data_IF_193078059591
#
_entry.id   IF_193078059591
#
_cell.length_a   1.000
_cell.length_b   1.000
_cell.length_c   1.000
_cell.angle_alpha   90.00
_cell.angle_beta   90.00
_cell.angle_gamma   90.00
#
_symmetry.space_group_name_H-M   'P 1'
#
loop_
_entity.id
_entity.type
_entity.pdbx_description
1 polymer ?
#
# COMPACT_ATOMS: atom_id res chain seq x y z
N UNK A 1 -23.61 10.84 1.16
CA UNK A 1 -23.49 9.76 1.03
C UNK A 1 -23.39 8.32 1.90
N UNK A 2 -24.21 7.81 2.56
CA UNK A 2 -24.41 6.91 3.25
C UNK A 2 -23.70 5.71 3.18
N UNK A 3 -22.50 5.54 4.26
CA UNK A 3 -21.62 4.03 3.99
C UNK A 3 -22.66 3.01 4.24
N UNK A 4 -23.27 2.00 3.41
CA UNK A 4 -23.66 0.77 3.68
C UNK A 4 -22.95 -0.46 5.20
N UNK A 5 -23.64 -0.26 5.87
CA UNK A 5 -23.33 -1.52 6.58
C UNK A 5 -22.76 -2.77 6.53
N UNK A 6 -21.59 -2.72 7.25
CA UNK A 6 -21.09 -3.57 7.09
C UNK A 6 -20.90 -5.06 7.37
N UNK A 7 -21.14 -6.36 6.53
CA UNK A 7 -21.28 -7.43 6.77
C UNK A 7 -20.42 -8.17 7.67
N UNK A 8 -21.70 -8.67 8.73
CA UNK A 8 -20.81 -9.57 10.09
C UNK A 8 -20.28 -10.93 9.35
N UNK A 9 -19.81 -11.32 8.54
CA UNK A 9 -19.14 -12.52 7.88
C UNK A 9 -17.72 -11.80 7.20
N UNK A 10 -16.67 -11.46 7.42
CA UNK A 10 -15.32 -10.81 6.90
C UNK A 10 -14.73 -11.30 6.43
N UNK A 11 -15.01 -13.03 6.26
CA UNK A 11 -14.32 -14.19 5.38
C UNK A 11 -14.55 -14.54 3.94
N UNK A 12 -13.39 -14.47 3.23
CA UNK A 12 -13.76 -14.24 1.38
C UNK A 12 -14.67 -15.15 1.16
N UNK A 13 -15.51 -15.05 0.14
CA UNK A 13 -16.09 -16.21 -0.63
C UNK A 13 -15.65 -17.04 -0.90
N UNK A 14 -14.46 -17.24 -1.06
CA UNK A 14 -13.96 -18.37 -2.08
C UNK A 14 -13.52 -19.45 -1.15
N UNK A 15 -13.82 -20.71 -0.95
CA UNK A 15 -14.49 -21.97 -1.05
C UNK A 15 -12.71 -22.57 0.05
N UNK A 16 -12.82 -21.85 1.23
CA UNK A 16 -11.56 -22.70 2.31
C UNK A 16 -10.31 -21.28 2.24
N UNK A 17 -11.31 -19.81 1.67
CA UNK A 17 -9.79 -18.75 2.47
C UNK A 17 -10.84 -18.24 3.95
N UNK A 18 -9.69 -18.49 4.86
CA UNK A 18 -9.74 -17.38 5.67
C UNK A 18 -9.46 -16.08 6.15
N UNK A 19 -8.86 -15.83 4.18
CA UNK A 19 -8.58 -13.80 4.58
C UNK A 19 -9.31 -13.46 4.52
N UNK A 20 -9.19 -12.33 4.72
CA UNK A 20 -10.74 -11.16 4.97
C UNK A 20 -10.84 -10.51 3.74
N UNK A 21 -12.17 -10.20 3.60
CA UNK A 21 -12.65 -9.45 2.80
C UNK A 21 -12.53 -7.96 2.86
N UNK A 22 -11.64 -7.91 1.11
CA UNK A 22 -11.41 -6.55 0.47
C UNK A 22 -12.65 -6.01 0.46
N UNK A 23 -13.16 -6.38 -0.90
CA UNK A 23 -14.38 -5.55 -1.90
C UNK A 23 -14.82 -6.95 -2.34
N UNK A 24 -16.73 -6.87 -1.93
CA UNK A 24 -17.61 -7.87 -3.29
C UNK A 24 -17.18 -9.01 -2.71
N UNK A 25 -16.69 -9.37 -1.28
CA UNK A 25 -16.87 -10.66 -0.73
C UNK A 25 -15.52 -11.50 -1.16
N UNK A 26 -14.28 -10.93 -1.51
CA UNK A 26 -13.21 -11.14 -2.05
C UNK A 26 -12.24 -10.61 -1.18
N UNK A 27 -11.17 -11.50 -0.74
CA UNK A 27 -9.85 -10.81 -0.52
C UNK A 27 -8.98 -10.30 -1.32
N UNK A 28 -8.10 -9.66 -1.40
CA UNK A 28 -6.74 -9.14 -1.78
C UNK A 28 -6.23 -10.51 -2.83
N UNK A 29 -6.28 -11.63 -2.52
CA UNK A 29 -5.49 -13.18 -3.58
C UNK A 29 -6.74 -13.54 -4.12
N UNK A 30 -7.83 -12.98 -4.37
CA UNK A 30 -9.15 -13.50 -4.63
C UNK A 30 -10.01 -12.32 -5.25
N UNK A 31 -9.51 -11.03 -5.60
CA UNK A 31 -9.91 -10.15 -6.71
C UNK A 31 -10.42 -9.18 -5.75
N UNK A 32 -10.54 -9.20 -3.98
CA UNK A 32 -10.36 -8.16 -3.50
C UNK A 32 -10.22 -6.84 -3.50
N UNK A 33 -10.56 -5.55 -4.16
CA UNK A 33 -10.10 -4.00 -4.20
C UNK A 33 -9.67 -3.79 -5.93
N UNK A 34 -9.48 -3.22 -5.78
CA UNK A 34 -9.91 -1.68 -7.63
C UNK A 34 -7.85 -2.77 -7.67
N UNK A 35 -8.45 -3.11 -9.25
CA UNK A 35 -7.11 -3.53 -9.83
C UNK A 35 -6.71 -2.18 -11.28
N UNK A 36 -5.79 -1.91 -11.24
CA UNK A 36 -5.04 -1.20 -12.40
C UNK A 36 -5.77 -1.03 -13.68
N UNK A 37 -6.15 0.19 -14.09
CA UNK A 37 -7.19 0.32 -14.81
C UNK A 37 -6.54 0.34 -16.14
N UNK A 38 -5.09 0.71 -16.24
CA UNK A 38 -3.91 -0.35 -17.52
C UNK A 38 -4.46 -1.47 -18.08
N UNK A 39 -4.69 -1.66 -19.49
CA UNK A 39 -5.13 -2.42 -20.09
C UNK A 39 -3.86 -3.71 -19.97
N UNK A 40 -4.17 -4.96 -19.84
CA UNK A 40 -3.85 -6.10 -19.49
C UNK A 40 -3.41 -6.09 -17.92
N UNK A 41 -3.57 -5.47 -16.89
CA UNK A 41 -2.95 -4.91 -15.75
C UNK A 41 -3.35 -5.81 -14.72
N UNK A 42 -3.07 -6.84 -14.23
CA UNK A 42 -3.58 -7.55 -13.15
C UNK A 42 -3.09 -6.51 -12.07
N UNK A 43 -2.18 -5.96 -11.66
CA UNK A 43 -1.96 -5.51 -10.78
C UNK A 43 -3.06 -4.96 -9.88
N UNK A 44 -2.76 -4.64 -8.38
CA UNK A 44 -3.50 -3.53 -7.64
C UNK A 44 -3.19 -2.16 -7.92
N UNK A 45 -4.38 -1.40 -8.16
CA UNK A 45 -4.62 -0.07 -7.79
C UNK A 45 -3.99 0.62 -6.40
N UNK A 46 -3.30 1.92 -6.83
CA UNK A 46 -2.76 2.26 -5.45
C UNK A 46 -3.10 3.39 -5.40
N UNK A 47 -3.26 4.46 -6.18
CA UNK A 47 -3.93 5.82 -6.29
C UNK A 47 -4.44 6.19 -7.89
N UNK A 48 -5.09 6.93 -8.07
CA UNK A 48 -5.98 7.35 -9.86
C UNK A 48 -6.66 6.09 -10.27
N UNK A 49 -6.50 4.79 -9.48
CA UNK A 49 -6.85 3.53 -10.00
C UNK A 49 -5.87 2.67 -10.77
N UNK A 50 -4.90 3.47 -10.75
CA UNK A 50 -3.39 2.71 -11.33
C UNK A 50 -2.54 2.27 -10.19
N UNK A 51 -1.88 1.16 -10.64
CA UNK A 51 -0.59 0.55 -10.31
C UNK A 51 0.60 1.65 -10.08
N UNK A 52 1.12 1.26 -8.83
CA UNK A 52 2.74 1.77 -8.89
C UNK A 52 3.63 1.36 -10.23
N UNK A 53 3.42 1.04 -10.97
CA UNK A 53 3.81 1.08 -12.23
C UNK A 53 3.34 1.97 -13.55
N UNK A 54 2.16 2.49 -13.51
CA UNK A 54 1.02 2.67 -14.01
C UNK A 54 0.43 4.32 -13.62
N UNK A 55 1.35 4.52 -13.10
CA UNK A 55 0.57 6.30 -12.57
C UNK A 55 0.10 6.43 -11.41
N UNK A 56 -0.14 5.24 -10.35
CA UNK A 56 -0.48 4.82 -8.96
C UNK A 56 0.04 4.84 -8.01
N UNK A 57 0.97 6.52 -8.08
CA UNK A 57 2.03 7.27 -7.09
C UNK A 57 1.77 8.47 -6.99
N UNK A 58 1.95 9.19 -5.86
CA UNK A 58 2.04 10.29 -5.63
C UNK A 58 3.63 11.50 -6.13
N UNK A 59 3.22 12.82 -6.90
CA UNK A 59 4.53 13.04 -6.11
C UNK A 59 4.61 13.52 -4.28
N UNK A 60 6.23 13.99 -3.71
CA UNK A 60 6.69 13.83 -2.87
C UNK A 60 5.95 15.60 -2.38
N UNK A 61 4.89 15.61 -1.38
CA UNK A 61 4.83 17.28 -1.00
C UNK A 61 5.52 17.27 -0.66
N UNK A 62 6.93 17.55 -0.45
CA UNK A 62 8.07 18.01 -0.17
C UNK A 62 8.34 19.39 -1.52
N UNK A 63 8.51 20.62 -0.91
CA UNK A 63 8.47 21.39 -1.81
C UNK A 63 10.07 21.51 -2.90
N UNK A 64 10.07 21.62 -3.80
CA UNK A 64 10.58 21.35 -5.45
C UNK A 64 11.18 19.80 -5.34
N UNK A 65 10.74 18.60 -4.27
CA UNK A 65 10.58 17.12 -4.86
C UNK A 65 10.01 16.33 -6.05
N UNK A 66 11.02 16.43 -7.04
CA UNK A 66 10.07 15.79 -7.91
C UNK A 66 10.14 14.15 -7.48
N UNK A 67 10.27 13.44 -6.72
CA UNK A 67 10.70 12.48 -6.32
C UNK A 67 8.75 11.72 -5.82
N UNK A 68 9.01 10.58 -6.34
CA UNK A 68 7.29 9.53 -5.96
C UNK A 68 7.30 9.48 -4.62
N UNK A 69 6.46 10.00 -3.84
CA UNK A 69 5.80 9.49 -2.49
C UNK A 69 5.27 7.79 -2.57
N UNK A 70 6.48 7.48 -1.28
CA UNK A 70 6.37 6.23 -0.55
C UNK A 70 5.09 5.99 0.11
N UNK A 71 4.99 6.68 1.39
CA UNK A 71 3.74 7.05 1.75
C UNK A 71 3.15 8.49 2.72
N UNK A 72 2.46 8.22 3.37
CA UNK A 72 2.01 9.45 3.74
C UNK A 72 2.21 11.05 2.87
N UNK A 73 2.53 10.44 1.34
CA UNK A 73 2.63 11.52 0.82
C UNK A 73 4.45 11.89 0.52
N UNK A 74 5.16 11.36 1.07
CA UNK A 74 6.41 11.72 1.20
C UNK A 74 7.30 10.70 0.44
N UNK A 75 8.06 11.05 -0.08
CA UNK A 75 9.70 10.10 -0.84
C UNK A 75 10.21 9.15 -0.01
N UNK A 76 11.12 9.04 0.41
CA UNK A 76 12.06 8.43 1.18
C UNK A 76 12.89 8.92 2.21
N UNK A 77 13.30 10.18 1.55
CA UNK A 77 14.34 11.06 2.33
C UNK A 77 13.71 12.19 3.24
N UNK A 78 12.58 12.59 2.38
CA UNK A 78 11.03 13.35 3.04
C UNK A 78 9.90 12.96 4.26
N UNK A 79 10.44 11.56 4.60
CA UNK A 79 9.72 10.97 5.85
C UNK A 79 9.05 9.95 4.94
N UNK A 80 8.79 9.27 3.95
CA UNK A 80 7.83 8.80 3.24
C UNK A 80 8.36 6.78 3.61
N UNK A 81 9.62 7.11 4.53
CA UNK A 81 9.86 5.95 4.81
C UNK A 81 9.68 5.54 6.46
N UNK A 82 9.51 4.31 6.71
CA UNK A 82 9.72 3.65 8.19
C UNK A 82 10.93 4.26 9.05
N UNK A 83 11.53 4.72 10.35
CA UNK A 83 12.09 4.69 10.96
C UNK A 83 13.04 3.69 11.42
N UNK A 84 14.29 3.04 11.40
CA UNK A 84 14.63 2.13 11.77
C UNK A 84 14.28 1.58 13.88
N UNK A 85 13.83 0.79 14.20
CA UNK A 85 13.13 0.68 15.01
C UNK A 85 14.74 0.60 16.65
N UNK A 86 15.85 0.42 16.38
CA UNK A 86 16.57 0.59 17.00
C UNK A 86 16.87 2.09 17.23
N UNK A 87 17.04 2.29 18.83
CA UNK A 87 17.49 3.24 19.48
C UNK A 87 18.42 4.05 18.57
N UNK A 88 17.62 5.79 18.54
CA UNK A 88 18.73 6.56 18.23
C UNK A 88 19.35 6.74 16.47
N UNK A 89 18.59 5.70 15.67
CA UNK A 89 18.65 5.34 14.53
C UNK A 89 17.72 6.12 13.53
N UNK A 90 18.62 6.90 13.11
CA UNK A 90 18.25 7.82 12.25
C UNK A 90 17.75 7.61 10.70
N UNK A 91 18.48 6.36 9.99
CA UNK A 91 18.13 5.84 9.00
C UNK A 91 16.80 4.85 8.94
N UNK A 92 16.44 4.84 7.58
CA UNK A 92 15.22 4.66 7.37
C UNK A 92 15.29 2.75 6.96
N UNK A 93 14.45 1.97 7.79
CA UNK A 93 13.76 0.51 7.88
C UNK A 93 13.95 0.13 6.07
N UNK A 94 14.55 -1.10 6.08
CA UNK A 94 14.60 -1.35 4.61
C UNK A 94 13.55 -2.77 4.92
N UNK A 95 14.03 -3.62 5.79
CA UNK A 95 13.19 -5.00 6.16
C UNK A 95 13.46 -5.29 8.08
N UNK A 96 11.80 -5.76 7.72
CA UNK A 96 11.42 -5.88 9.50
C UNK A 96 11.38 -4.79 10.03
N UNK A 97 11.79 -3.69 10.11
CA UNK A 97 11.58 -1.98 10.93
C UNK A 97 12.75 -2.09 11.37
N UNK A 98 13.95 -2.66 10.75
CA UNK A 98 15.61 -2.25 10.91
C UNK A 98 16.18 -1.55 9.17
N UNK A 99 17.04 -0.38 9.61
CA UNK A 99 18.22 -0.33 8.30
C UNK A 99 18.91 -1.34 8.17
N UNK A 100 19.19 -1.06 6.87
CA UNK A 100 20.48 -1.60 6.35
C UNK A 100 22.01 -2.41 7.04
N UNK A 101 22.15 -1.60 8.00
CA UNK A 101 23.25 -1.12 9.21
C UNK A 101 22.34 -2.56 10.43
N UNK A 102 21.34 -2.51 10.51
CA UNK A 102 20.93 -3.20 11.79
C UNK A 102 19.99 -4.47 11.00
N UNK A 103 20.40 -5.24 10.55
CA UNK A 103 19.63 -6.20 9.56
C UNK A 103 18.69 -6.62 8.94
N UNK A 104 18.53 -5.18 8.44
CA UNK A 104 17.34 -4.57 7.45
C UNK A 104 17.57 -4.97 5.79
#
# INVERSE_FOLDING_TARGET
>A
RRVAARPANRTCRFTGCTHYVVDHGLCVRHGGGKRCTAEGCSSRAKHFGHCWKHGGSVECKAHGCSNRAKSRGYCWSHGGGTKCKTGACDKIAISNGLCWAHGG
#
